data_IF_133549637976
#
_entry.id   IF_133549637976
#
_cell.length_a   1.000
_cell.length_b   1.000
_cell.length_c   1.000
_cell.angle_alpha   90.00
_cell.angle_beta   90.00
_cell.angle_gamma   90.00
#
_symmetry.space_group_name_H-M   'P 1'
#
loop_
_entity.id
_entity.type
_entity.pdbx_description
1 polymer ?
#
# COMPACT_ATOMS: atom_id res chain seq x y z
N UNK A 1 5.14 -41.85 -21.39
CA UNK A 1 6.62 -41.84 -21.09
C UNK A 1 6.50 -40.64 -20.03
N UNK A 2 6.21 -40.75 -19.00
CA UNK A 2 6.13 -39.16 -18.22
C UNK A 2 7.46 -39.22 -17.54
N UNK A 3 8.27 -38.11 -17.95
CA UNK A 3 9.24 -37.49 -16.81
C UNK A 3 9.20 -37.01 -15.87
N UNK A 4 9.28 -37.33 -14.45
CA UNK A 4 9.00 -36.97 -12.99
C UNK A 4 10.75 -36.13 -13.39
N UNK A 5 10.23 -34.64 -12.89
CA UNK A 5 11.61 -33.97 -12.77
C UNK A 5 11.90 -34.04 -11.34
N UNK A 6 12.51 -34.46 -10.93
CA UNK A 6 13.11 -34.61 -9.69
C UNK A 6 13.97 -32.97 -8.88
N UNK A 7 12.64 -32.04 -8.20
CA UNK A 7 12.65 -31.00 -7.22
C UNK A 7 14.32 -31.23 -6.53
N UNK A 8 15.54 -30.55 -6.89
CA UNK A 8 16.38 -30.41 -5.76
C UNK A 8 16.26 -29.73 -4.63
N UNK A 9 16.01 -29.89 -3.64
CA UNK A 9 16.01 -29.55 -2.58
C UNK A 9 17.05 -28.82 -1.82
N UNK A 10 17.51 -27.52 -1.84
CA UNK A 10 18.70 -26.74 -1.28
C UNK A 10 18.79 -26.87 -0.11
N UNK A 11 19.25 -27.70 0.97
CA UNK A 11 19.70 -27.92 1.83
C UNK A 11 19.84 -26.34 2.80
N UNK A 12 19.78 -25.85 2.82
CA UNK A 12 20.21 -24.99 3.87
C UNK A 12 20.82 -24.70 4.85
N UNK A 13 22.13 -24.79 5.52
CA UNK A 13 23.10 -25.30 6.71
C UNK A 13 22.77 -24.20 7.46
N UNK A 14 22.62 -24.62 8.54
CA UNK A 14 22.24 -23.81 9.77
C UNK A 14 23.14 -23.15 10.12
N UNK A 15 23.37 -22.00 9.81
CA UNK A 15 24.53 -21.27 10.39
C UNK A 15 24.59 -21.18 12.17
N UNK A 16 25.62 -21.04 12.41
CA UNK A 16 25.37 -20.87 13.78
C UNK A 16 25.17 -19.47 14.59
N UNK A 17 24.05 -20.13 15.30
CA UNK A 17 23.79 -18.92 15.95
C UNK A 17 24.53 -18.00 16.70
N UNK A 18 25.42 -17.12 16.48
CA UNK A 18 25.91 -16.05 17.18
C UNK A 18 24.57 -15.02 18.04
N UNK A 19 24.67 -15.47 19.04
CA UNK A 19 23.50 -14.00 20.16
C UNK A 19 24.53 -12.93 19.66
N UNK A 20 23.75 -12.05 18.66
CA UNK A 20 24.08 -10.82 18.58
C UNK A 20 23.22 -9.91 19.28
N UNK A 21 23.77 -9.84 20.35
CA UNK A 21 23.12 -8.76 21.24
C UNK A 21 23.83 -7.26 20.78
N UNK A 22 22.85 -6.78 19.64
CA UNK A 22 23.31 -5.02 18.84
C UNK A 22 23.15 -4.54 19.65
N UNK A 23 23.70 -3.86 20.43
CA UNK A 23 23.43 -2.45 21.51
C UNK A 23 24.09 -1.15 20.65
N UNK A 24 23.28 -0.45 19.94
CA UNK A 24 23.52 0.57 18.92
C UNK A 24 23.53 0.86 18.29
N UNK A 25 22.35 0.57 16.91
CA UNK A 25 22.55 0.81 15.46
C UNK A 25 22.39 2.14 15.10
N UNK A 26 23.24 2.29 14.24
CA UNK A 26 23.46 3.53 13.70
C UNK A 26 22.01 4.02 12.89
N UNK A 27 21.87 5.36 12.87
CA UNK A 27 20.69 6.31 12.19
C UNK A 27 20.48 5.80 11.16
N UNK A 28 19.33 4.99 10.62
CA UNK A 28 19.07 4.54 9.28
C UNK A 28 19.19 5.69 8.16
N UNK A 29 19.28 7.20 8.41
CA UNK A 29 19.24 8.09 7.36
C UNK A 29 18.92 9.04 7.71
N UNK A 30 19.17 10.52 6.75
CA UNK A 30 18.35 11.37 7.07
C UNK A 30 16.89 11.28 6.58
N UNK A 31 16.64 11.20 5.45
CA UNK A 31 15.38 11.27 4.61
C UNK A 31 14.93 9.38 5.12
N UNK A 32 13.49 9.40 5.61
CA UNK A 32 12.85 7.92 5.57
C UNK A 32 12.34 7.33 4.77
N UNK A 33 11.91 8.42 3.39
CA UNK A 33 11.32 7.86 2.18
C UNK A 33 12.53 6.96 1.31
N UNK A 34 13.65 7.93 1.69
CA UNK A 34 14.86 7.45 1.17
C UNK A 34 15.11 5.86 1.44
N UNK A 35 15.09 5.61 2.88
CA UNK A 35 15.59 4.41 3.31
C UNK A 35 14.44 3.46 3.35
N UNK A 36 12.94 4.04 3.37
CA UNK A 36 11.85 2.82 2.61
C UNK A 36 12.29 2.28 1.14
N UNK A 37 12.58 3.75 0.32
CA UNK A 37 12.49 2.96 -1.21
C UNK A 37 14.19 2.28 -1.06
N UNK A 38 15.20 2.70 -0.44
CA UNK A 38 16.42 1.57 -0.98
C UNK A 38 16.14 0.26 -0.17
N UNK A 39 15.56 0.13 0.94
CA UNK A 39 15.25 -1.56 1.39
C UNK A 39 13.80 -1.87 0.73
N UNK A 40 13.01 -1.24 -0.33
CA UNK A 40 12.22 -1.62 -0.94
C UNK A 40 12.94 -2.12 -2.77
N UNK A 41 13.61 -1.71 -2.90
CA UNK A 41 15.24 -2.31 -3.63
C UNK A 41 15.51 -3.05 -3.55
N UNK A 42 16.27 -3.48 -2.25
CA UNK A 42 16.81 -4.23 -1.95
C UNK A 42 16.05 -5.70 -2.22
N UNK A 43 14.82 -5.45 -1.46
CA UNK A 43 13.86 -6.84 -1.79
C UNK A 43 13.15 -7.16 -3.18
N UNK A 44 13.80 -5.94 -4.17
CA UNK A 44 13.18 -6.18 -5.25
C UNK A 44 12.18 -5.75 -5.64
N UNK A 45 11.58 -5.05 -5.12
CA UNK A 45 9.94 -4.97 -5.04
C UNK A 45 9.77 -3.41 -5.47
N UNK A 46 10.72 -2.03 -6.03
CA UNK A 46 10.75 -1.39 -7.09
C UNK A 46 11.73 -1.56 -7.49
N UNK A 47 12.14 -0.60 -8.70
CA UNK A 47 12.96 -0.16 -9.66
C UNK A 47 14.14 1.10 -8.82
N UNK A 48 14.86 1.37 -9.15
CA UNK A 48 15.95 2.65 -9.36
C UNK A 48 15.23 4.08 -9.19
N UNK A 49 13.77 4.22 -9.75
CA UNK A 49 13.16 5.45 -9.32
C UNK A 49 11.98 5.35 -8.29
N UNK A 50 11.87 3.87 -7.99
CA UNK A 50 10.80 4.01 -6.59
C UNK A 50 9.64 3.12 -7.46
N UNK A 51 9.49 2.92 -8.40
CA UNK A 51 8.08 2.54 -9.04
C UNK A 51 8.31 0.91 -8.81
N UNK A 52 6.90 0.55 -8.24
CA UNK A 52 6.62 -0.80 -8.24
C UNK A 52 7.13 -1.77 -9.49
N UNK A 53 7.73 -2.46 -9.26
CA UNK A 53 8.22 -3.88 -10.44
C UNK A 53 6.56 -4.83 -10.56
N UNK A 54 6.59 -4.78 -12.10
CA UNK A 54 5.54 -5.98 -12.41
C UNK A 54 5.08 -6.93 -11.38
N UNK A 55 3.98 -7.35 -11.47
CA UNK A 55 3.34 -8.98 -10.69
C UNK A 55 3.91 -8.91 -9.18
N UNK A 56 4.65 -7.91 -8.58
CA UNK A 56 5.23 -7.66 -7.13
C UNK A 56 3.93 -7.74 -6.15
N UNK A 57 3.08 -8.03 -5.38
CA UNK A 57 2.67 -7.58 -4.13
C UNK A 57 3.29 -6.55 -2.91
N UNK A 58 2.57 -5.44 -3.48
CA UNK A 58 3.59 -3.95 -2.27
C UNK A 58 2.27 -3.10 -2.09
N UNK A 59 1.95 -3.42 -0.65
CA UNK A 59 1.08 -2.62 -0.10
C UNK A 59 1.12 -1.76 1.11
N UNK A 60 0.58 -0.63 2.00
CA UNK A 60 0.06 -0.38 3.26
C UNK A 60 -1.16 -0.53 3.53
N UNK A 61 -1.29 -0.14 4.48
CA UNK A 61 -2.85 0.15 4.94
C UNK A 61 -3.24 1.49 5.45
N UNK A 62 -3.80 2.06 4.95
CA UNK A 62 -4.43 3.35 5.73
C UNK A 62 -5.43 3.14 6.21
N UNK A 63 -5.38 3.97 7.15
CA UNK A 63 -6.79 4.36 7.80
C UNK A 63 -6.90 5.71 8.24
N UNK A 64 -8.13 6.39 7.99
CA UNK A 64 -8.89 7.38 7.90
C UNK A 64 -9.59 7.91 8.79
N UNK A 65 -9.88 8.29 9.82
CA UNK A 65 -11.02 9.05 10.77
C UNK A 65 -12.34 9.29 10.16
N UNK A 66 -13.26 8.77 10.88
CA UNK A 66 -14.40 9.38 10.53
C UNK A 66 -14.45 10.70 10.58
N UNK A 67 -15.44 11.88 10.23
CA UNK A 67 -16.12 12.87 11.00
C UNK A 67 -16.60 12.78 12.01
N UNK A 68 -17.72 11.69 12.29
CA UNK A 68 -18.12 11.54 13.69
C UNK A 68 -17.07 10.51 14.90
N UNK A 69 -16.48 11.40 15.51
CA UNK A 69 -15.68 10.64 16.93
C UNK A 69 -16.10 9.77 17.35
N UNK A 70 -17.31 9.49 17.45
CA UNK A 70 -17.71 7.96 18.14
C UNK A 70 -17.49 6.92 17.52
N UNK A 71 -16.99 6.83 15.77
CA UNK A 71 -17.35 5.74 14.81
C UNK A 71 -15.81 5.46 15.09
N UNK A 72 -15.66 4.06 15.14
CA UNK A 72 -13.95 3.98 14.89
C UNK A 72 -13.65 3.90 13.52
N UNK A 73 -12.11 4.57 13.03
CA UNK A 73 -11.42 4.38 12.13
C UNK A 73 -11.63 3.34 10.99
N UNK A 74 -11.77 3.80 9.74
CA UNK A 74 -12.13 3.03 8.69
C UNK A 74 -10.82 2.75 8.05
N UNK A 75 -10.60 1.32 8.29
CA UNK A 75 -8.72 1.08 7.46
C UNK A 75 -8.92 0.08 5.96
N UNK A 76 -8.44 0.97 5.01
CA UNK A 76 -7.73 0.17 3.42
C UNK A 76 -6.83 -0.41 3.17
N UNK A 77 -6.57 -1.13 2.55
CA UNK A 77 -5.08 -2.09 2.18
C UNK A 77 -4.92 -1.34 0.33
N UNK A 78 -3.76 -0.59 0.64
CA UNK A 78 -3.51 -0.10 -1.30
C UNK A 78 -2.55 -0.41 -1.52
N UNK A 79 -2.28 -0.87 -2.39
CA UNK A 79 -1.11 -0.80 -3.35
C UNK A 79 -0.25 0.21 -3.73
N UNK A 80 0.91 -0.17 -3.23
CA UNK A 80 2.06 1.16 -3.54
C UNK A 80 2.53 1.00 -4.84
N UNK A 81 2.39 2.32 -5.46
CA UNK A 81 2.77 2.51 -7.07
C UNK A 81 4.39 3.19 -6.76
N UNK A 82 4.74 4.03 -6.50
CA UNK A 82 6.14 4.61 -6.30
C UNK A 82 6.94 4.85 -4.93
N UNK A 83 7.42 4.72 -4.09
CA UNK A 83 8.24 6.11 -3.01
C UNK A 83 9.41 6.61 -3.77
N UNK A 84 9.02 8.25 -3.80
CA UNK A 84 9.87 8.84 -4.06
C UNK A 84 10.27 9.68 -2.98
N UNK A 85 11.19 10.88 -3.01
CA UNK A 85 11.37 12.10 -1.93
C UNK A 85 10.26 12.58 -1.33
N UNK A 86 9.39 13.15 -2.54
CA UNK A 86 7.81 13.88 -2.11
C UNK A 86 6.81 12.76 -1.30
N UNK A 87 6.92 11.61 -1.65
CA UNK A 87 5.90 10.68 -0.93
C UNK A 87 5.72 9.78 -1.81
N UNK A 88 5.15 9.03 -0.93
CA UNK A 88 4.22 7.88 -1.50
C UNK A 88 3.22 7.26 -2.18
N UNK A 89 3.07 7.48 -3.57
CA UNK A 89 2.15 7.31 -4.58
C UNK A 89 1.41 5.92 -4.39
N UNK A 90 -0.03 5.96 -4.83
CA UNK A 90 -1.31 4.85 -4.97
C UNK A 90 -1.99 5.41 -5.36
N UNK A 91 -3.04 4.36 -6.37
CA UNK A 91 -3.98 4.49 -6.50
C UNK A 91 -5.64 4.24 -6.35
N UNK A 92 -6.48 4.68 -6.27
CA UNK A 92 -7.86 4.10 -5.70
C UNK A 92 -8.66 4.62 -6.74
N UNK A 93 -10.20 4.16 -6.63
CA UNK A 93 -11.21 4.39 -7.38
C UNK A 93 -12.12 5.75 -6.52
N UNK A 94 -11.93 6.49 -7.96
CA UNK A 94 -12.70 7.45 -7.60
C UNK A 94 -14.41 7.28 -6.93
N UNK A 95 -14.48 7.91 -5.52
CA UNK A 95 -15.58 8.37 -5.06
C UNK A 95 -16.02 7.49 -4.18
N UNK A 96 -16.68 7.86 -2.97
CA UNK A 96 -16.97 7.16 -1.30
C UNK A 96 -15.87 7.62 -0.76
N UNK A 97 -16.48 7.58 0.63
CA UNK A 97 -16.02 8.24 1.77
C UNK A 97 -14.42 8.08 2.06
N UNK A 98 -13.72 6.92 1.87
CA UNK A 98 -12.06 7.25 1.86
C UNK A 98 -11.72 7.65 0.86
N UNK A 99 -11.54 8.00 -0.52
CA UNK A 99 -11.32 8.25 -1.77
C UNK A 99 -11.84 9.83 -1.45
N UNK A 100 -12.82 10.37 -1.38
CA UNK A 100 -13.25 11.77 -0.93
C UNK A 100 -12.47 12.41 -0.08
N UNK A 101 -12.22 11.65 1.47
CA UNK A 101 -11.54 12.07 2.43
C UNK A 101 -9.97 12.35 2.23
N UNK A 102 -9.47 11.51 1.13
CA UNK A 102 -7.86 11.13 0.42
C UNK A 102 -8.26 12.87 -0.15
N UNK A 103 -8.98 13.17 -0.82
CA UNK A 103 -9.11 14.57 -1.92
C UNK A 103 -9.16 15.55 -0.87
N UNK A 104 -10.06 15.34 0.30
CA UNK A 104 -9.79 16.98 0.86
C UNK A 104 -8.81 17.20 1.73
N UNK A 105 -7.67 15.98 1.58
CA UNK A 105 -6.21 16.53 2.16
C UNK A 105 -6.56 16.35 4.04
N UNK A 106 -7.42 15.36 4.63
CA UNK A 106 -7.49 15.57 5.62
C UNK A 106 -6.19 14.12 6.31
N UNK A 107 -5.84 14.93 7.34
CA UNK A 107 -5.07 13.76 8.14
C UNK A 107 -5.41 12.54 8.01
N UNK A 108 -4.65 11.82 8.08
CA UNK A 108 -4.56 10.26 7.61
C UNK A 108 -3.19 9.42 8.63
N UNK A 109 -3.42 7.87 8.34
CA UNK A 109 -2.06 7.55 8.82
C UNK A 109 -1.92 6.19 8.08
N UNK A 110 -0.87 5.93 8.36
CA UNK A 110 -0.27 4.37 7.70
C UNK A 110 0.24 3.37 8.31
N UNK A 111 0.09 2.17 7.63
CA UNK A 111 1.30 0.82 8.35
C UNK A 111 1.23 0.20 6.84
N UNK A 112 3.14 0.08 6.95
CA UNK A 112 3.38 -0.74 6.03
C UNK A 112 4.51 -1.78 6.78
N UNK A 113 4.19 -2.91 6.26
CA UNK A 113 4.66 -4.33 7.04
C UNK A 113 5.63 -4.73 5.74
N UNK A 114 7.05 -4.96 6.22
CA UNK A 114 8.33 -5.96 5.14
C UNK A 114 8.98 -6.89 6.09
N UNK A 115 9.48 -7.73 5.32
CA UNK A 115 10.32 -8.19 5.98
C UNK A 115 9.52 -9.99 6.40
N UNK A 116 10.24 -11.08 7.12
CA UNK A 116 9.70 -12.52 7.57
C UNK A 116 10.26 -12.62 8.85
N UNK A 117 9.23 -12.59 9.77
CA UNK A 117 9.23 -13.10 10.76
C UNK A 117 9.63 -14.56 11.44
N UNK A 118 10.85 -14.81 10.95
CA UNK A 118 11.47 -15.93 11.35
C UNK A 118 12.93 -15.91 11.94
N UNK A 119 13.51 -16.76 12.61
CA UNK A 119 14.59 -16.97 12.90
C UNK A 119 15.85 -17.04 11.77
N UNK A 120 17.07 -15.86 11.90
CA UNK A 120 17.96 -14.96 11.18
C UNK A 120 17.11 -14.21 10.12
N UNK A 121 16.14 -13.61 10.02
CA UNK A 121 15.28 -12.73 9.47
C UNK A 121 14.80 -11.69 10.17
N UNK A 122 14.88 -10.20 9.94
CA UNK A 122 13.94 -8.92 10.24
C UNK A 122 12.49 -8.58 9.76
N UNK A 123 12.03 -8.05 10.37
CA UNK A 123 10.69 -7.38 10.14
C UNK A 123 10.74 -6.12 10.47
N UNK A 124 9.98 -5.08 9.73
CA UNK A 124 10.64 -3.78 9.30
C UNK A 124 8.55 -3.31 9.65
N UNK A 125 8.54 -2.66 10.30
CA UNK A 125 7.13 -2.13 10.62
C UNK A 125 7.53 -0.35 10.63
N UNK A 126 6.84 -0.25 9.25
CA UNK A 126 6.61 1.46 8.94
C UNK A 126 5.65 1.78 9.56
N UNK A 127 5.23 3.35 10.09
CA UNK A 127 4.01 3.54 10.99
C UNK A 127 4.26 5.41 10.29
N UNK A 128 3.71 5.81 9.55
CA UNK A 128 3.17 7.35 9.38
C UNK A 128 2.02 7.97 9.43
N UNK A 129 2.21 9.33 9.34
CA UNK A 129 1.13 10.03 9.55
C UNK A 129 1.52 11.30 8.54
N UNK A 130 0.31 11.88 8.45
CA UNK A 130 0.41 13.36 6.98
C UNK A 130 -0.64 13.36 6.27
N UNK A 131 -0.65 13.39 5.06
CA UNK A 131 -1.54 14.01 4.27
C UNK A 131 -2.30 13.39 2.83
N UNK A 132 -2.71 13.29 2.16
CA UNK A 132 -2.48 13.18 0.73
C UNK A 132 -2.80 14.35 -0.21
N UNK A 133 -2.57 14.57 -1.37
CA UNK A 133 -2.55 15.20 -2.36
C UNK A 133 -3.18 14.39 -3.86
N UNK A 134 -3.70 14.91 -4.77
CA UNK A 134 -4.51 14.49 -6.03
C UNK A 134 -3.28 14.43 -6.80
N UNK A 135 -2.92 13.92 -7.89
CA UNK A 135 -1.82 13.76 -8.64
C UNK A 135 -2.73 13.33 -10.18
N UNK A 136 -2.23 14.07 -11.23
CA UNK A 136 -2.66 13.63 -12.64
C UNK A 136 -2.45 12.03 -12.99
N UNK A 137 -3.17 10.90 -13.16
CA UNK A 137 -3.01 9.56 -13.14
C UNK A 137 -2.11 9.22 -14.49
N UNK A 138 -2.05 10.33 -15.50
CA UNK A 138 -0.83 10.52 -16.54
C UNK A 138 0.79 10.55 -16.10
N UNK A 139 0.99 10.79 -14.84
CA UNK A 139 1.91 10.51 -14.39
C UNK A 139 2.55 9.38 -14.17
N UNK A 140 1.55 8.41 -14.02
CA UNK A 140 2.32 6.86 -13.45
C UNK A 140 1.53 5.79 -14.60
N UNK A 141 0.57 6.05 -15.53
CA UNK A 141 -0.50 5.29 -16.47
C UNK A 141 0.39 4.16 -16.78
N UNK A 142 1.60 4.46 -17.11
CA UNK A 142 2.19 3.15 -18.04
C UNK A 142 3.11 2.63 -17.37
N UNK A 143 3.14 2.99 -16.11
CA UNK A 143 3.72 1.84 -15.00
C UNK A 143 2.63 0.98 -14.01
N UNK A 144 1.05 1.55 -14.40
CA UNK A 144 0.16 0.95 -13.72
C UNK A 144 0.05 -0.97 -14.07
N UNK A 145 -0.48 -1.50 -12.86
CA UNK A 145 -0.48 -2.52 -13.09
C UNK A 145 -2.09 -3.00 -13.99
N UNK A 146 -2.19 -3.61 -15.15
CA UNK A 146 -3.47 -3.47 -16.22
C UNK A 146 -4.46 -4.33 -14.92
N UNK A 147 -4.52 -5.02 -14.46
CA UNK A 147 -5.50 -5.67 -13.72
C UNK A 147 -5.87 -5.26 -12.58
N UNK A 148 -5.40 -3.89 -12.28
CA UNK A 148 -5.58 -2.62 -11.01
C UNK A 148 -6.83 -1.59 -11.25
N UNK A 149 -6.24 -1.53 -12.60
CA UNK A 149 -7.40 -0.58 -13.23
C UNK A 149 -8.42 -1.33 -14.14
N UNK A 150 -8.21 -1.97 -14.28
CA UNK A 150 -8.83 -3.30 -14.94
C UNK A 150 -10.34 -3.03 -13.39
N UNK A 151 -9.74 -3.98 -12.48
CA UNK A 151 -10.66 -3.63 -11.07
C UNK A 151 -11.44 -3.02 -11.07
N UNK A 152 -10.90 -1.48 -11.03
CA UNK A 152 -11.36 -0.46 -10.50
C UNK A 152 -12.40 0.34 -11.40
N UNK A 153 -12.59 0.03 -12.83
CA UNK A 153 -13.46 0.48 -13.67
C UNK A 153 -14.07 -0.74 -13.24
N UNK A 154 -13.95 -2.12 -13.47
CA UNK A 154 -15.09 -3.14 -13.28
C UNK A 154 -15.61 -2.66 -12.35
N UNK A 155 -15.32 -2.32 -11.10
CA UNK A 155 -15.92 -2.34 -9.64
C UNK A 155 -16.92 -0.41 -10.15
N UNK A 156 -16.62 0.36 -10.94
CA UNK A 156 -17.44 1.60 -11.26
C UNK A 156 -18.57 0.96 -12.51
N UNK A 157 -18.29 0.27 -12.80
CA UNK A 157 -19.26 0.35 -14.20
C UNK A 157 -20.50 -0.93 -13.52
N UNK A 158 -19.92 -1.92 -12.87
CA UNK A 158 -21.02 -2.55 -11.45
C UNK A 158 -21.95 -1.34 -10.33
N UNK A 159 -21.07 -0.44 -10.31
CA UNK A 159 -21.90 0.61 -8.47
C UNK A 159 -23.09 1.59 -10.15
N UNK A 160 -22.66 1.99 -11.55
CA UNK A 160 -23.13 2.40 -12.11
C UNK A 160 -24.73 1.36 -12.58
N UNK A 161 -24.57 0.31 -13.00
CA UNK A 161 -25.17 -0.32 -13.41
C UNK A 161 -26.74 -0.54 -11.93
N UNK A 162 -26.03 -0.86 -11.13
CA UNK A 162 -26.95 -1.51 -10.03
C UNK A 162 -27.15 -0.05 -9.44
N UNK A 163 -27.19 1.01 -9.97
CA UNK A 163 -27.71 2.89 -9.75
C UNK A 163 -27.67 2.77 -8.22
N UNK A 164 -28.60 3.80 -7.45
CA UNK A 164 -28.52 4.04 -6.43
C UNK A 164 -28.94 2.90 -5.40
N UNK A 165 -29.07 1.85 -5.78
CA UNK A 165 -29.40 0.78 -4.98
C UNK A 165 -28.66 0.17 -3.66
N UNK A 166 -27.28 0.56 -4.60
CA UNK A 166 -26.28 0.09 -3.25
C UNK A 166 -26.28 0.69 -1.94
N UNK A 167 -27.21 1.70 -1.49
CA UNK A 167 -27.96 1.85 -0.31
C UNK A 167 -28.93 0.77 0.14
N UNK A 168 -29.28 0.25 -0.26
CA UNK A 168 -30.07 -1.24 0.05
C UNK A 168 -29.71 -2.40 0.27
N UNK A 169 -28.11 -2.44 -0.23
CA UNK A 169 -27.00 -3.74 -0.19
C UNK A 169 -26.38 -3.20 1.20
N UNK A 170 -26.82 -1.75 1.99
CA UNK A 170 -26.20 -1.66 3.51
C UNK A 170 -27.60 -2.17 4.21
N UNK A 171 -27.11 -3.52 5.23
CA UNK A 171 -28.09 -3.64 6.12
C UNK A 171 -27.91 -2.56 6.95
N UNK A 172 -29.41 -2.10 7.26
CA UNK A 172 -29.49 -0.96 8.03
C UNK A 172 -29.15 -0.96 9.64
N UNK A 173 -28.85 -2.54 10.03
CA UNK A 173 -28.59 -2.42 11.20
C UNK A 173 -27.06 -2.45 11.44
N UNK A 174 -26.46 -2.51 10.81
CA UNK A 174 -24.47 -2.58 10.79
C UNK A 174 -24.35 -1.96 9.89
N UNK A 175 -24.50 -0.92 8.75
CA UNK A 175 -24.17 -0.67 7.99
C UNK A 175 -23.39 -0.99 7.09
N UNK A 176 -22.90 -2.45 6.88
CA UNK A 176 -22.15 -3.44 6.40
C UNK A 176 -22.39 -3.61 4.72
N UNK A 177 -21.77 -3.33 4.28
CA UNK A 177 -22.53 -4.24 2.55
C UNK A 177 -22.53 -5.31 2.28
N UNK A 178 -23.98 -5.85 2.14
CA UNK A 178 -24.35 -7.27 1.71
C UNK A 178 -23.34 -7.62 0.68
N UNK A 179 -22.65 -9.36 0.90
CA UNK A 179 -21.85 -9.57 0.45
C UNK A 179 -22.45 -9.61 -0.91
N UNK A 180 -21.68 -9.65 -1.95
CA UNK A 180 -21.79 -9.99 -3.72
C UNK A 180 -23.18 -11.09 -4.48
N UNK A 181 -24.37 -10.98 -4.16
CA UNK A 181 -24.63 -12.53 -4.25
C UNK A 181 -24.36 -13.34 -5.78
N UNK A 182 -23.92 -12.43 -6.81
CA UNK A 182 -23.07 -12.72 -8.48
C UNK A 182 -22.09 -12.54 -7.86
N UNK A 183 -21.17 -13.80 -8.12
CA UNK A 183 -19.75 -13.85 -8.42
C UNK A 183 -19.40 -14.11 -10.07
N UNK A 184 -20.19 -14.57 -10.81
CA UNK A 184 -20.39 -15.12 -11.99
C UNK A 184 -20.42 -13.83 -12.67
N UNK A 185 -21.15 -12.47 -12.59
CA UNK A 185 -21.65 -11.32 -12.62
C UNK A 185 -20.62 -10.57 -12.82
N UNK A 186 -19.37 -10.48 -11.54
CA UNK A 186 -18.81 -9.84 -11.09
C UNK A 186 -17.31 -10.54 -12.43
N UNK A 187 -17.31 -11.77 -12.12
CA UNK A 187 -15.85 -12.12 -13.31
C UNK A 187 -16.19 -12.33 -14.65
N UNK A 188 -17.65 -11.80 -15.26
CA UNK A 188 -17.96 -11.76 -16.81
C UNK A 188 -17.62 -10.12 -16.81
N UNK A 189 -17.99 -9.00 -15.80
CA UNK A 189 -17.89 -7.58 -16.03
C UNK A 189 -16.02 -7.54 -15.89
N UNK A 190 -15.25 -8.17 -15.14
CA UNK A 190 -13.79 -7.99 -15.11
C UNK A 190 -13.30 -8.35 -16.45
N UNK A 191 -13.98 -9.75 -16.75
CA UNK A 191 -13.38 -9.68 -18.46
C UNK A 191 -13.66 -9.05 -19.69
N UNK A 192 -15.02 -8.78 -19.47
CA UNK A 192 -15.90 -7.64 -20.50
C UNK A 192 -14.37 -6.34 -20.67
N UNK A 193 -14.61 -5.86 -19.22
CA UNK A 193 -13.30 -4.36 -19.18
C UNK A 193 -12.29 -4.53 -19.52
N UNK A 194 -11.71 -5.59 -18.97
CA UNK A 194 -10.34 -6.19 -19.69
C UNK A 194 -10.11 -6.32 -21.32
N UNK A 195 -11.05 -7.30 -21.67
CA UNK A 195 -11.31 -6.69 -23.11
C UNK A 195 -11.41 -5.58 -23.97
N UNK A 196 -12.41 -4.52 -23.86
CA UNK A 196 -12.49 -3.61 -24.08
C UNK A 196 -11.31 -2.45 -23.59
N UNK A 197 -10.47 -2.74 -22.66
CA UNK A 197 -9.11 -1.91 -22.46
C UNK A 197 -8.03 -2.08 -23.27
N UNK A 198 -8.12 -3.95 -23.36
CA UNK A 198 -7.00 -3.83 -24.21
C UNK A 198 -7.23 -4.02 -25.98
N UNK A 199 -8.91 -3.40 -26.36
CA UNK A 199 -9.34 -3.53 -27.34
C UNK A 199 -8.73 -1.64 -27.67
N UNK A 200 -8.76 -1.10 -26.50
CA UNK A 200 -8.28 0.61 -26.90
C UNK A 200 -9.91 1.26 -27.02
N UNK A 201 -10.99 0.41 -26.54
CA UNK A 201 -12.79 0.25 -26.32
C UNK A 201 -12.87 1.85 -25.12
N UNK A 202 -11.87 1.15 -24.34
CA UNK A 202 -11.96 2.78 -23.02
C UNK A 202 -10.90 3.86 -23.01
N UNK A 203 -11.44 4.60 -23.36
CA UNK A 203 -10.72 6.16 -23.54
C UNK A 203 -9.90 6.35 -22.33
N UNK A 204 -8.57 6.96 -22.45
CA UNK A 204 -7.96 7.65 -21.87
C UNK A 204 -9.26 8.40 -20.18
N UNK A 205 -9.62 9.30 -20.81
CA UNK A 205 -10.82 10.22 -20.03
C UNK A 205 -11.19 9.36 -18.74
N UNK A 206 -12.09 8.12 -19.76
CA UNK A 206 -12.86 7.17 -18.94
C UNK A 206 -11.95 6.58 -17.96
N UNK A 207 -10.34 6.40 -18.09
CA UNK A 207 -10.15 5.53 -16.86
C UNK A 207 -9.89 6.60 -15.67
N UNK A 208 -9.26 8.22 -16.32
CA UNK A 208 -9.02 9.46 -15.34
C UNK A 208 -10.28 9.41 -14.82
N UNK A 209 -11.71 9.46 -15.16
CA UNK A 209 -12.81 9.63 -14.19
C UNK A 209 -13.38 8.63 -13.00
N UNK A 210 -12.76 7.25 -13.15
CA UNK A 210 -12.73 6.15 -12.56
C UNK A 210 -11.50 5.94 -11.63
N UNK A 211 -10.44 6.96 -12.02
CA UNK A 211 -9.24 6.48 -10.89
C UNK A 211 -9.08 7.67 -10.29
N UNK A 212 -8.17 7.91 -9.37
CA UNK A 212 -7.14 8.90 -8.72
C UNK A 212 -5.83 8.35 -8.26
N UNK A 213 -5.04 8.88 -8.77
CA UNK A 213 -3.62 8.86 -8.17
C UNK A 213 -3.57 9.98 -6.68
N UNK A 214 -3.07 9.74 -5.87
CA UNK A 214 -2.66 9.81 -4.45
C UNK A 214 -1.26 9.84 -4.19
N UNK A 215 -0.39 10.83 -3.87
CA UNK A 215 0.53 11.13 -2.96
C UNK A 215 0.02 11.09 -1.41
N UNK A 216 0.49 10.08 -0.80
CA UNK A 216 1.10 10.43 0.64
C UNK A 216 2.15 11.10 1.19
N UNK A 217 2.06 12.66 1.30
CA UNK A 217 3.02 12.98 2.01
C UNK A 217 3.48 13.09 3.23
N UNK A 218 4.12 12.57 4.28
CA UNK A 218 4.20 11.95 5.64
C UNK A 218 4.85 13.21 6.34
N UNK A 219 4.14 13.93 7.19
CA UNK A 219 4.74 14.81 8.21
C UNK A 219 5.30 13.88 9.40
N UNK A 220 5.25 12.92 9.62
CA UNK A 220 5.72 12.39 11.01
C UNK A 220 5.57 10.57 10.31
N UNK A 221 7.37 10.41 10.49
CA UNK A 221 7.58 8.47 9.65
C UNK A 221 7.82 7.81 11.24
N UNK A 222 7.48 6.55 11.62
CA UNK A 222 8.06 5.84 12.52
C UNK A 222 8.75 4.18 11.82
N UNK A 223 9.79 4.18 12.05
CA UNK A 223 10.15 2.83 11.80
C UNK A 223 10.88 1.70 12.85
N UNK A 224 10.22 0.92 13.24
CA UNK A 224 10.45 -0.42 14.02
C UNK A 224 10.61 -1.82 13.14
N UNK A 225 11.98 -1.79 13.89
CA UNK A 225 12.59 -3.05 13.34
C UNK A 225 13.12 -4.20 14.21
N UNK A 226 12.74 -5.58 14.15
CA UNK A 226 12.70 -6.08 15.06
C UNK A 226 12.30 -7.62 14.39
N UNK A 227 12.31 -8.84 15.22
CA UNK A 227 12.46 -10.26 14.54
C UNK A 227 12.70 -11.19 15.87
N UNK A 228 12.35 -12.95 15.64
CA UNK A 228 12.19 -13.51 16.45
C UNK A 228 13.61 -13.62 17.58
N UNK A 229 15.01 -13.32 16.75
CA UNK A 229 15.78 -12.84 17.18
C UNK A 229 16.20 -11.85 17.76
N UNK A 230 15.56 -10.69 17.90
CA UNK A 230 15.45 -9.38 18.47
C UNK A 230 14.97 -9.48 19.92
N UNK A 231 15.65 -9.21 21.22
CA UNK A 231 15.30 -9.41 22.67
C UNK A 231 14.35 -7.55 22.55
N UNK A 232 14.53 -6.77 21.67
CA UNK A 232 13.77 -5.77 21.70
C UNK A 232 13.71 -5.05 20.50
N UNK A 233 12.50 -4.45 20.05
CA UNK A 233 12.65 -3.86 18.62
C UNK A 233 13.26 -2.21 18.76
N UNK A 234 14.34 -2.10 17.61
CA UNK A 234 14.98 -0.96 17.18
C UNK A 234 13.76 -0.17 17.10
N UNK A 235 13.65 1.29 17.26
CA UNK A 235 12.22 2.31 16.79
C UNK A 235 13.69 4.21 16.67
N UNK A 236 12.89 3.91 15.40
CA UNK A 236 13.44 5.29 14.86
C UNK A 236 12.02 5.78 14.60
N UNK A 237 11.87 7.41 14.06
CA UNK A 237 11.51 8.50 13.97
C UNK A 237 11.59 9.60 13.44
N UNK A 238 11.40 9.90 12.28
CA UNK A 238 11.27 11.10 11.69
C UNK A 238 10.21 12.33 11.54
N UNK A 239 9.91 13.65 11.72
CA UNK A 239 9.14 14.04 11.62
C UNK A 239 9.49 15.99 10.95
N UNK A 240 8.96 16.10 9.74
CA UNK A 240 8.99 17.21 9.34
C UNK A 240 9.19 18.41 9.95
N UNK A 241 10.07 19.65 9.90
CA UNK A 241 9.80 21.08 10.39
C UNK A 241 8.83 21.68 9.59
N UNK A 242 8.89 23.18 9.99
CA UNK A 242 7.97 23.98 9.05
C UNK A 242 8.00 24.04 7.71
N UNK A 243 9.37 23.93 7.23
CA UNK A 243 9.44 24.09 6.04
C UNK A 243 9.29 22.57 5.32
N UNK A 244 8.22 21.86 5.95
CA UNK A 244 8.55 20.28 5.59
C UNK A 244 9.99 19.38 5.26
N UNK A 245 10.90 19.85 5.83
CA UNK A 245 11.88 19.24 5.83
C UNK A 245 12.37 18.16 6.77
N UNK A 246 12.94 16.96 6.69
CA UNK A 246 12.82 15.87 7.68
C UNK A 246 13.59 16.09 8.62
N UNK A 247 13.23 16.29 9.92
CA UNK A 247 14.48 16.31 11.14
C UNK A 247 15.32 14.90 11.05
N UNK A 248 16.67 14.90 11.97
CA UNK A 248 17.06 13.50 11.74
C UNK A 248 16.50 12.63 12.55
N UNK A 249 16.85 11.32 12.38
CA UNK A 249 15.69 10.40 12.89
C UNK A 249 16.45 10.43 14.28
N UNK A 250 15.24 10.16 15.14
CA UNK A 250 15.42 10.59 16.76
C UNK A 250 15.16 8.97 16.90
N UNK A 251 16.55 8.30 17.82
CA UNK A 251 16.28 6.57 18.64
C UNK A 251 15.19 7.06 19.08
N UNK A 252 13.89 5.75 19.58
CA UNK A 252 13.03 6.33 20.80
C UNK A 252 13.50 4.59 21.42
N UNK A 253 12.66 4.88 23.27
CA UNK A 253 12.92 3.87 23.74
C UNK A 253 12.45 2.27 23.32
N UNK A 254 13.58 1.26 23.00
CA UNK A 254 13.10 0.08 22.08
C UNK A 254 11.23 -0.48 22.63
N UNK A 255 10.99 -0.97 22.09
CA UNK A 255 10.04 -2.06 22.73
C UNK A 255 10.36 -3.33 22.68
#
# INVERSE_FOLDING_TARGET
MFRISTITLLKQQPGRFLSCRTMATKSPGANPLEVIKKGCLQRNLCDEHGYRRPGLHWTFSIAVSPDDPTQPPNLRTVGVQRVSEDGIDFIMKKGGDTSDFLAAGKPLSILHLQGRYMPGETVEQWRGEGVCETRPLSEIRDKLPTYSIVAMLSSKSIEQENGAHVEELRDEVSGKRLAMQNKSHMTEMIQSTRLALENGEISDETVEDCIQLYRFKPSRLECMIGGPDSVLWNRWEWQTDEKDEWNPAKSLLPH
#
